data_IF_651096123532
#
_entry.id   IF_651096123532
#
_cell.length_a   1.000
_cell.length_b   1.000
_cell.length_c   1.000
_cell.angle_alpha   90.00
_cell.angle_beta   90.00
_cell.angle_gamma   90.00
#
_symmetry.space_group_name_H-M   'P 1'
#
loop_
_entity.id
_entity.type
_entity.pdbx_description
1 polymer ?
#
# COMPACT_ATOMS: atom_id res chain seq x y z
N UNK A 1 -5.17 4.77 -9.92
CA UNK A 1 -5.80 5.67 -10.67
C UNK A 1 -5.70 5.32 -12.37
N UNK A 2 -3.99 5.22 -12.46
CA UNK A 2 -4.00 4.84 -14.21
C UNK A 2 -4.59 3.89 -14.74
N UNK A 3 -4.78 2.69 -13.79
CA UNK A 3 -5.12 1.37 -14.28
C UNK A 3 -6.57 1.68 -14.81
N UNK A 4 -7.24 0.44 -15.15
CA UNK A 4 -8.74 1.03 -16.10
C UNK A 4 -9.29 0.49 -14.18
N UNK A 5 -10.99 1.66 -14.37
CA UNK A 5 -11.45 1.54 -13.21
C UNK A 5 -13.02 1.38 -13.58
N UNK A 6 -13.49 0.90 -12.32
CA UNK A 6 -15.12 0.93 -12.85
C UNK A 6 -16.11 1.70 -12.23
N UNK A 7 -17.02 2.51 -12.57
CA UNK A 7 -17.80 3.65 -12.14
C UNK A 7 -17.71 3.75 -10.85
N UNK A 8 -17.86 2.70 -9.91
CA UNK A 8 -17.91 2.52 -8.03
C UNK A 8 -16.36 2.83 -7.55
N UNK A 9 -15.45 2.26 -8.51
CA UNK A 9 -14.11 2.43 -7.83
C UNK A 9 -13.55 3.96 -8.17
N UNK A 10 -14.76 5.20 -8.79
CA UNK A 10 -14.09 6.15 -8.58
C UNK A 10 -15.06 6.97 -7.54
N UNK A 11 -15.95 6.32 -7.49
CA UNK A 11 -17.25 6.83 -6.12
C UNK A 11 -17.33 6.59 -4.49
N UNK A 12 -16.55 7.89 -4.32
CA UNK A 12 -16.04 7.93 -2.72
C UNK A 12 -17.29 7.19 -1.71
N UNK A 13 -18.73 7.72 -2.15
CA UNK A 13 -20.21 6.95 -1.03
C UNK A 13 -19.88 5.41 -1.55
N UNK A 14 -19.05 4.67 -2.46
CA UNK A 14 -18.78 3.53 -2.72
C UNK A 14 -17.76 2.71 -2.39
N UNK A 15 -16.89 3.73 -1.31
CA UNK A 15 -15.59 3.20 -1.37
C UNK A 15 -14.93 3.21 -2.24
N UNK A 16 -14.33 4.44 -3.46
CA UNK A 16 -13.70 4.37 -4.07
C UNK A 16 -12.58 5.48 -3.91
N UNK A 17 -11.67 5.32 -5.14
CA UNK A 17 -10.35 6.16 -4.62
C UNK A 17 -9.32 5.23 -3.84
N UNK A 18 -7.94 6.18 -3.61
CA UNK A 18 -6.86 5.28 -3.16
C UNK A 18 -6.97 5.09 -1.57
N UNK A 19 -7.67 5.94 -0.99
CA UNK A 19 -7.63 5.87 0.52
C UNK A 19 -8.43 4.36 0.90
N UNK A 20 -9.71 4.33 0.10
CA UNK A 20 -10.05 2.83 0.54
C UNK A 20 -9.56 1.62 0.15
N UNK A 21 -8.78 1.75 -1.20
CA UNK A 21 -8.23 0.65 -1.39
C UNK A 21 -6.75 0.34 -1.91
N UNK A 22 -6.21 1.55 -1.47
CA UNK A 22 -4.36 1.16 -0.95
C UNK A 22 -3.77 1.63 0.14
N UNK A 23 -4.36 2.66 1.00
CA UNK A 23 -4.56 2.74 2.11
C UNK A 23 -4.34 1.82 3.31
N UNK A 24 -5.31 0.94 3.29
CA UNK A 24 -5.25 -0.28 3.84
C UNK A 24 -4.25 -0.85 3.82
N UNK A 25 -3.95 -1.20 3.00
CA UNK A 25 -1.94 -2.02 2.99
C UNK A 25 -1.05 -1.37 3.82
N UNK A 26 -0.92 0.11 3.39
CA UNK A 26 0.39 0.60 4.00
C UNK A 26 0.10 0.55 5.42
N UNK A 27 -1.75 1.19 5.88
CA UNK A 27 -2.17 1.56 7.09
C UNK A 27 -1.68 0.70 7.88
N UNK A 28 -1.77 -0.80 7.43
CA UNK A 28 -1.89 -2.46 8.19
C UNK A 28 -0.21 -2.75 8.41
N UNK A 29 0.69 -2.59 7.73
CA UNK A 29 2.00 -2.37 7.57
C UNK A 29 2.50 -1.77 8.86
N UNK A 30 2.20 -0.55 8.46
CA UNK A 30 2.96 0.08 9.36
C UNK A 30 2.37 0.36 11.17
N UNK A 31 1.04 0.17 11.08
CA UNK A 31 0.11 -0.41 12.82
C UNK A 31 0.76 -1.55 13.02
N UNK A 32 1.41 -2.77 12.32
CA UNK A 32 2.31 -4.02 12.86
C UNK A 32 3.43 -3.51 12.88
N UNK A 33 4.29 -2.50 12.10
CA UNK A 33 5.54 -2.08 12.72
C UNK A 33 5.74 -1.30 13.91
N UNK A 34 4.73 -0.63 13.88
CA UNK A 34 4.64 0.45 14.80
C UNK A 34 4.88 -0.36 16.35
N UNK A 35 4.00 -1.61 16.29
CA UNK A 35 3.91 -2.05 17.85
C UNK A 35 2.39 -1.27 17.96
N UNK A 36 2.57 -0.20 18.23
CA UNK A 36 1.27 1.01 19.24
C UNK A 36 -0.70 0.36 18.49
N UNK A 37 -1.03 1.12 19.29
CA UNK A 37 -2.42 1.53 18.83
C UNK A 37 -2.92 3.30 18.24
N UNK A 38 -2.94 3.51 17.33
CA UNK A 38 -3.03 4.59 16.44
C UNK A 38 -3.60 5.39 16.99
N UNK A 39 -3.54 6.54 17.62
CA UNK A 39 -4.07 7.89 19.06
C UNK A 39 -4.39 8.69 18.13
N UNK A 40 -4.12 9.17 16.88
CA UNK A 40 -4.35 10.34 16.15
C UNK A 40 -4.01 10.30 14.49
N UNK A 41 -4.88 11.04 13.99
CA UNK A 41 -4.40 10.83 12.21
C UNK A 41 -4.49 12.38 11.59
N UNK A 42 -3.34 12.90 11.24
CA UNK A 42 -4.01 14.02 10.50
C UNK A 42 -3.75 13.88 8.40
N UNK A 43 -4.50 14.07 8.10
CA UNK A 43 -4.31 13.61 6.31
C UNK A 43 -4.92 14.59 5.69
N UNK A 44 -4.35 14.81 4.55
CA UNK A 44 -4.54 15.38 3.39
C UNK A 44 -4.92 14.48 2.43
N UNK A 45 -6.11 14.75 0.89
CA UNK A 45 -5.95 14.31 0.38
C UNK A 45 -6.03 14.96 -1.14
N UNK A 46 -5.97 14.59 -2.58
CA UNK A 46 -5.91 15.38 -3.72
C UNK A 46 -6.46 14.43 -4.82
N UNK A 47 -7.20 15.64 -5.81
CA UNK A 47 -7.69 14.98 -7.05
C UNK A 47 -7.71 16.08 -8.13
N UNK A 48 -6.22 16.34 -8.79
CA UNK A 48 -6.15 16.73 -9.62
C UNK A 48 -6.18 16.08 -10.69
N UNK A 49 -6.58 15.11 -11.26
CA UNK A 49 -6.95 14.34 -12.52
C UNK A 49 -8.36 14.67 -12.98
N UNK A 50 -8.46 15.46 -14.14
CA UNK A 50 -9.91 16.04 -14.17
C UNK A 50 -10.65 14.77 -14.54
N UNK A 51 -10.69 14.15 -15.04
CA UNK A 51 -11.44 12.75 -15.39
C UNK A 51 -11.59 11.59 -14.68
N UNK A 52 -11.28 11.75 -13.24
CA UNK A 52 -10.99 11.00 -12.38
C UNK A 52 -10.97 11.65 -10.51
N UNK A 53 -11.84 13.06 -10.66
CA UNK A 53 -11.94 14.01 -9.80
C UNK A 53 -12.75 13.40 -8.74
N UNK A 54 -13.66 12.44 -9.07
CA UNK A 54 -14.89 12.45 -8.33
C UNK A 54 -14.40 11.53 -7.12
N UNK A 55 -13.00 10.96 -6.87
CA UNK A 55 -12.70 9.91 -5.64
C UNK A 55 -11.18 10.84 -5.63
N UNK A 56 -10.57 10.68 -4.26
CA UNK A 56 -9.30 11.31 -4.22
C UNK A 56 -7.96 9.98 -5.56
N UNK A 57 -6.85 10.51 -5.14
CA UNK A 57 -6.07 9.84 -6.27
C UNK A 57 -4.57 9.83 -5.38
N UNK A 58 -4.03 10.70 -4.54
CA UNK A 58 -3.64 11.06 -3.94
C UNK A 58 -4.04 11.09 -2.25
N UNK A 59 -3.51 10.62 -0.97
CA UNK A 59 -3.34 11.19 0.25
C UNK A 59 -1.75 11.19 0.86
N UNK A 60 -1.77 11.76 1.92
CA UNK A 60 -0.36 12.00 2.82
C UNK A 60 -1.30 11.84 4.20
N UNK A 61 -0.44 11.05 5.12
CA UNK A 61 -1.02 11.11 6.42
C UNK A 61 0.20 11.19 7.33
N UNK A 62 -0.03 12.05 8.67
CA UNK A 62 0.68 11.18 9.81
C UNK A 62 -0.31 10.83 10.62
N UNK A 63 0.47 9.66 11.34
CA UNK A 63 -0.37 8.82 12.55
C UNK A 63 0.67 8.67 13.64
N UNK A 64 0.13 9.09 14.71
CA UNK A 64 0.79 9.15 15.79
C UNK A 64 0.31 8.08 17.06
N UNK A 65 0.95 7.51 17.78
CA UNK A 65 0.59 6.27 18.05
C UNK A 65 1.34 6.44 19.65
N UNK A 66 0.14 5.45 20.16
CA UNK A 66 0.18 5.80 21.60
C UNK A 66 1.39 5.65 22.29
N UNK A 67 2.20 4.70 22.09
CA UNK A 67 3.92 4.09 22.20
C UNK A 67 4.61 4.96 22.16
N UNK A 68 4.65 6.66 21.42
CA UNK A 68 5.14 7.45 21.19
C UNK A 68 5.99 7.27 19.56
N UNK A 69 5.85 6.28 19.18
CA UNK A 69 6.07 5.69 17.73
C UNK A 69 5.16 7.11 16.57
N UNK A 70 5.60 6.92 15.39
CA UNK A 70 5.16 7.72 14.37
C UNK A 70 4.98 7.63 13.16
N UNK A 71 4.18 7.69 11.97
CA UNK A 71 4.54 7.24 10.80
C UNK A 71 4.18 8.22 9.69
N UNK A 72 4.46 8.53 9.03
CA UNK A 72 3.66 9.35 7.53
C UNK A 72 3.81 8.32 6.29
N UNK A 73 2.85 8.44 5.98
CA UNK A 73 2.25 7.83 4.74
C UNK A 73 1.75 8.54 3.47
N UNK A 74 2.48 8.11 2.09
CA UNK A 74 2.12 9.13 1.01
C UNK A 74 1.77 8.31 0.01
N UNK A 75 0.98 8.52 -0.69
CA UNK A 75 0.61 7.74 -2.16
C UNK A 75 -0.08 8.27 -3.12
N UNK A 76 0.50 8.13 -4.39
CA UNK A 76 -0.20 8.93 -5.35
C UNK A 76 -0.50 8.00 -6.67
N UNK A 77 -1.30 8.12 -7.03
CA UNK A 77 -1.77 7.39 -8.14
C UNK A 77 -2.30 7.57 -9.34
N UNK A 78 -1.32 8.96 -9.05
CA UNK A 78 -1.24 9.95 -10.32
C UNK A 78 0.30 10.28 -10.89
N UNK A 79 1.06 9.86 -10.28
CA UNK A 79 2.75 9.68 -10.46
C UNK A 79 2.92 9.19 -11.58
N UNK A 80 3.92 9.82 -12.09
CA UNK A 80 4.49 9.89 -13.95
C UNK A 80 5.77 8.54 -13.20
N UNK A 81 6.41 9.02 -12.49
CA UNK A 81 7.87 7.48 -12.09
C UNK A 81 7.21 6.63 -10.88
N UNK A 82 7.75 5.68 -10.65
CA UNK A 82 7.37 4.57 -10.21
C UNK A 82 7.99 4.40 -8.83
N UNK A 83 7.45 3.77 -7.50
CA UNK A 83 8.23 3.78 -6.93
C UNK A 83 9.66 3.05 -6.68
N UNK A 84 9.63 2.21 -7.52
CA UNK A 84 10.43 1.22 -7.71
C UNK A 84 12.13 1.76 -8.14
N UNK A 85 11.60 2.66 -8.50
CA UNK A 85 13.20 4.13 -8.89
C UNK A 85 13.82 4.37 -8.06
N UNK A 86 13.20 3.92 -6.88
CA UNK A 86 13.95 4.84 -5.62
C UNK A 86 14.83 3.35 -4.98
N UNK A 87 14.63 2.43 -5.55
CA UNK A 87 15.63 1.07 -5.12
C UNK A 87 16.52 0.69 -6.11
N UNK A 88 16.67 0.64 -7.37
CA UNK A 88 16.64 -0.44 -8.30
C UNK A 88 17.88 1.19 -9.26
N UNK A 89 19.04 1.25 -9.22
CA UNK A 89 20.04 2.17 -9.34
C UNK A 89 19.60 1.48 -11.07
N UNK A 90 19.88 2.77 -11.78
CA UNK A 90 18.99 2.75 -12.94
C UNK A 90 17.97 2.63 -13.55
N UNK A 91 16.99 2.20 -12.43
CA UNK A 91 15.68 1.81 -12.94
C UNK A 91 14.29 3.45 -12.99
N UNK A 92 15.18 4.45 -12.98
CA UNK A 92 14.57 6.02 -13.16
C UNK A 92 14.97 6.26 -14.54
N UNK A 93 14.80 7.53 -14.66
CA UNK A 93 14.77 8.68 -15.49
C UNK A 93 14.33 8.69 -17.17
N UNK A 94 14.63 9.17 -17.55
CA UNK A 94 13.66 9.39 -19.28
C UNK A 94 13.25 8.14 -19.89
N UNK A 95 14.52 7.24 -19.97
CA UNK A 95 14.31 5.58 -20.39
C UNK A 95 14.12 4.91 -19.44
N UNK A 96 12.98 5.08 -18.44
CA UNK A 96 12.98 4.18 -17.45
C UNK A 96 11.72 3.11 -17.77
N UNK A 97 12.03 2.09 -17.16
CA UNK A 97 11.56 0.99 -17.67
C UNK A 97 9.58 1.33 -17.22
N UNK A 98 8.28 1.31 -18.19
CA UNK A 98 7.21 1.45 -17.97
C UNK A 98 6.73 3.12 -17.55
N UNK A 99 8.16 4.07 -17.95
CA UNK A 99 7.55 5.53 -18.14
C UNK A 99 6.38 5.23 -19.04
N UNK A 100 7.05 5.13 -20.72
CA UNK A 100 6.41 5.33 -21.62
C UNK A 100 4.59 4.46 -21.40
N UNK A 101 4.17 3.82 -20.76
CA UNK A 101 3.05 2.62 -20.54
C UNK A 101 2.13 3.74 -19.03
N UNK A 102 2.70 4.27 -19.01
CA UNK A 102 2.15 5.14 -17.67
C UNK A 102 1.88 6.53 -18.22
N UNK A 103 2.18 7.38 -19.38
CA UNK A 103 2.20 8.30 -20.36
C UNK A 103 0.80 8.00 -20.91
N UNK A 104 1.08 6.97 -21.93
CA UNK A 104 -0.15 6.37 -22.69
C UNK A 104 -1.07 6.06 -21.90
N UNK A 105 -1.01 5.77 -20.81
CA UNK A 105 -2.41 5.32 -20.32
C UNK A 105 -3.14 6.34 -19.16
N UNK A 106 -2.62 7.53 -19.10
CA UNK A 106 -2.74 8.91 -18.86
C UNK A 106 -3.78 9.62 -20.25
N UNK A 107 -2.85 9.75 -21.11
CA UNK A 107 -3.39 9.96 -22.27
C UNK A 107 -4.70 9.42 -22.59
N UNK A 108 -4.89 8.21 -22.47
CA UNK A 108 -6.28 7.52 -23.04
C UNK A 108 -7.31 7.58 -21.48
N UNK A 109 -7.02 7.78 -20.64
CA UNK A 109 -7.90 8.46 -19.95
C UNK A 109 -8.30 9.88 -19.90
N UNK A 110 -7.50 10.91 -20.28
CA UNK A 110 -7.67 11.85 -20.73
C UNK A 110 -8.52 12.42 -21.81
N UNK A 111 -8.42 11.23 -23.03
CA UNK A 111 -9.06 11.37 -24.21
C UNK A 111 -10.09 10.65 -23.98
N UNK A 112 -10.78 9.76 -23.27
CA UNK A 112 -12.06 9.06 -23.36
C UNK A 112 -12.00 8.23 -24.45
N UNK A 113 -10.78 7.58 -24.96
CA UNK A 113 -10.74 6.55 -26.41
C UNK A 113 -11.00 4.93 -25.37
N UNK A 114 -11.21 4.87 -24.15
CA UNK A 114 -11.62 3.16 -23.72
C UNK A 114 -12.33 2.85 -22.87
N UNK A 115 -13.50 1.69 -23.70
CA UNK A 115 -14.48 1.74 -22.14
C UNK A 115 -13.67 0.98 -20.81
N UNK A 116 -13.62 1.71 -19.62
CA UNK A 116 -12.45 1.02 -18.68
C UNK A 116 -13.04 -0.31 -17.67
N UNK A 117 -14.57 0.05 -18.06
CA UNK A 117 -15.64 -1.20 -17.28
C UNK A 117 -15.16 -2.37 -18.03
N UNK A 118 -15.35 -2.57 -19.53
CA UNK A 118 -15.10 -3.71 -20.06
C UNK A 118 -12.94 -4.09 -20.15
N UNK A 119 -12.40 -3.38 -19.67
CA UNK A 119 -10.88 -3.37 -19.79
C UNK A 119 -10.55 -4.18 -18.30
N UNK A 120 -11.48 -3.72 -17.93
CA UNK A 120 -11.09 -4.06 -16.24
C UNK A 120 -11.44 -5.72 -16.06
N UNK A 121 -12.71 -5.87 -16.77
CA UNK A 121 -13.44 -7.19 -16.35
C UNK A 121 -12.33 -7.93 -17.02
N UNK A 122 -11.54 -7.43 -18.13
CA UNK A 122 -10.72 -8.46 -19.32
C UNK A 122 -9.56 -8.69 -18.28
N UNK A 123 -8.94 -8.01 -17.54
CA UNK A 123 -8.10 -8.03 -16.97
C UNK A 123 -8.26 -8.64 -15.57
N UNK A 124 -9.59 -8.88 -14.97
CA UNK A 124 -9.69 -10.03 -14.08
C UNK A 124 -10.15 -11.20 -15.07
N UNK A 125 -10.53 -11.01 -15.63
CA UNK A 125 -10.44 -12.93 -16.33
C UNK A 125 -9.36 -13.69 -16.66
N UNK A 126 -8.45 -12.53 -17.06
CA UNK A 126 -7.11 -12.87 -17.20
C UNK A 126 -6.35 -13.25 -16.25
N UNK A 127 -6.27 -12.21 -14.94
CA UNK A 127 -5.88 -12.84 -13.59
C UNK A 127 -6.50 -14.27 -13.21
N UNK A 128 -7.42 -14.32 -12.96
CA UNK A 128 -8.38 -15.80 -12.82
C UNK A 128 -7.73 -16.66 -13.98
N UNK A 129 -7.41 -16.76 -14.96
CA UNK A 129 -7.28 -17.46 -16.17
C UNK A 129 -5.44 -18.17 -15.76
N UNK A 130 -4.40 -17.15 -15.42
CA UNK A 130 -3.49 -16.98 -15.31
C UNK A 130 -3.11 -17.47 -14.04
N UNK A 131 -3.79 -17.72 -13.05
CA UNK A 131 -3.12 -17.46 -11.34
C UNK A 131 -3.02 -15.61 -11.20
N UNK A 132 -2.89 -15.50 -10.04
CA UNK A 132 -1.92 -14.32 -9.39
C UNK A 132 -0.81 -14.71 -10.31
N UNK A 133 -0.09 -13.79 -11.04
CA UNK A 133 1.10 -13.27 -11.90
C UNK A 133 1.73 -13.52 -10.49
N UNK A 134 2.52 -14.30 -10.09
CA UNK A 134 3.55 -14.33 -8.96
C UNK A 134 4.28 -12.78 -9.68
N UNK A 135 4.29 -12.31 -9.26
CA UNK A 135 4.61 -10.84 -10.28
C UNK A 135 5.87 -10.65 -10.65
N UNK A 136 5.68 -10.66 -11.68
CA UNK A 136 6.38 -11.32 -13.31
C UNK A 136 7.92 -10.71 -12.87
N UNK A 137 8.52 -11.63 -12.69
CA UNK A 137 10.31 -11.15 -12.02
C UNK A 137 10.39 -11.18 -13.42
N UNK A 138 10.69 -9.38 -13.43
CA UNK A 138 11.35 -8.90 -14.67
C UNK A 138 12.61 -9.33 -14.71
N UNK A 139 13.04 -10.23 -15.82
CA UNK A 139 14.09 -10.82 -15.33
C UNK A 139 15.56 -9.39 -15.04
N UNK A 140 16.36 -9.55 -13.74
CA UNK A 140 17.26 -8.47 -12.86
C UNK A 140 16.16 -7.69 -12.18
N UNK A 141 15.03 -7.45 -11.88
CA UNK A 141 14.27 -6.54 -11.31
C UNK A 141 13.90 -7.62 -9.68
N UNK A 142 13.92 -6.74 -8.83
CA UNK A 142 13.62 -6.63 -7.27
C UNK A 142 12.84 -7.65 -7.12
N UNK A 143 13.01 -8.99 -6.17
CA UNK A 143 11.77 -9.65 -6.26
C UNK A 143 11.12 -9.50 -5.24
N UNK A 144 11.12 -8.68 -4.09
CA UNK A 144 10.53 -8.46 -2.98
C UNK A 144 9.99 -6.65 -2.97
N UNK A 145 10.21 -5.98 -4.39
CA UNK A 145 9.86 -4.71 -4.13
C UNK A 145 7.94 -4.41 -4.38
N UNK A 146 7.30 -4.11 -2.77
CA UNK A 146 6.58 -3.87 -2.64
C UNK A 146 5.47 -2.71 -3.42
N UNK A 147 4.33 -3.02 -4.11
CA UNK A 147 3.26 -2.03 -4.65
C UNK A 147 3.14 -0.78 -3.77
N UNK A 148 3.46 -0.83 -2.16
CA UNK A 148 3.19 -0.07 -1.32
C UNK A 148 4.53 1.47 -1.44
N UNK A 149 5.39 1.31 -1.94
CA UNK A 149 6.20 2.34 -2.17
C UNK A 149 7.35 2.55 -1.30
N UNK A 150 7.85 3.13 -0.77
CA UNK A 150 9.37 2.93 -0.34
C UNK A 150 8.73 3.11 1.35
N UNK A 151 9.55 2.05 1.97
CA UNK A 151 9.16 2.25 3.20
C UNK A 151 10.66 2.14 4.08
N UNK A 152 10.79 3.44 4.97
CA UNK A 152 12.23 3.36 5.93
C UNK A 152 11.55 3.10 7.32
N UNK A 153 12.36 2.64 8.06
CA UNK A 153 11.90 2.73 9.42
C UNK A 153 12.99 2.97 9.87
N UNK A 154 13.11 4.24 11.11
CA UNK A 154 13.86 4.71 11.74
C UNK A 154 13.59 3.95 13.54
N UNK A 155 14.79 3.61 14.00
CA UNK A 155 14.79 3.44 15.55
C UNK A 155 15.78 3.41 16.46
N UNK A 156 15.76 3.52 17.78
CA UNK A 156 16.79 3.98 18.45
C UNK A 156 18.39 3.60 18.07
N UNK A 157 17.95 2.53 17.60
CA UNK A 157 19.67 1.23 17.62
C UNK A 157 19.93 1.47 15.91
N UNK A 158 19.21 2.15 14.76
CA UNK A 158 19.37 1.38 13.49
C UNK A 158 18.01 2.08 12.91
N UNK A 159 18.32 1.96 11.31
CA UNK A 159 17.10 1.80 10.52
C UNK A 159 17.20 0.84 9.57
N UNK A 160 15.87 0.31 9.08
CA UNK A 160 15.87 -0.74 7.94
C UNK A 160 14.80 0.10 7.04
N UNK A 161 15.39 -0.56 5.61
CA UNK A 161 14.39 -0.14 4.17
C UNK A 161 14.60 -1.29 3.46
N UNK A 162 13.71 -1.71 2.64
CA UNK A 162 13.53 -2.53 1.56
C UNK A 162 15.16 -2.57 0.84
N UNK A 163 15.38 -3.73 0.57
CA UNK A 163 16.56 -3.92 -0.50
C UNK A 163 16.27 -4.44 -1.82
N UNK A 164 16.76 -5.16 -3.12
CA UNK A 164 16.25 -6.34 -3.93
C UNK A 164 16.08 -7.25 -3.65
N UNK A 165 16.92 -7.67 -2.40
CA UNK A 165 16.15 -9.32 -2.47
C UNK A 165 15.80 -9.35 -0.71
N UNK A 166 15.71 -8.21 -0.32
CA UNK A 166 15.16 -8.50 1.50
C UNK A 166 15.25 -6.88 1.87
N UNK A 167 15.87 -7.18 3.33
CA UNK A 167 15.98 -5.69 4.13
C UNK A 167 17.45 -5.14 4.06
N UNK A 168 17.36 -4.35 4.24
CA UNK A 168 19.12 -3.41 4.81
C UNK A 168 18.76 -3.49 6.31
N UNK A 169 19.54 -3.52 6.82
CA UNK A 169 19.56 -2.88 8.76
C UNK A 169 20.95 -2.19 8.58
N UNK A 170 20.94 -1.09 8.83
CA UNK A 170 22.10 -0.09 9.45
C UNK A 170 21.92 -0.17 10.76
N UNK A 171 22.92 -0.61 11.29
CA UNK A 171 23.50 -0.59 12.41
C UNK A 171 24.34 -0.14 13.15
N UNK A 172 24.40 0.59 14.40
CA UNK A 172 26.31 0.90 15.04
C UNK A 172 27.26 0.07 14.67
N UNK A 173 27.57 -1.44 13.94
CA UNK A 173 28.39 -2.23 13.87
C UNK A 173 28.11 -2.10 12.15
N UNK A 174 27.75 -1.65 11.70
CA UNK A 174 27.72 -1.50 10.27
C UNK A 174 26.30 -1.61 9.39
N UNK A 175 26.17 -2.28 7.95
CA UNK A 175 25.01 -2.54 7.51
C UNK A 175 24.85 -4.16 7.23
N UNK A 176 23.97 -4.34 7.19
CA UNK A 176 23.85 -6.22 7.01
C UNK A 176 22.73 -6.46 6.16
N UNK A 177 22.45 -7.00 4.63
CA UNK A 177 21.34 -7.31 4.48
C UNK A 177 20.53 -8.69 4.90
N UNK A 178 19.30 -8.86 4.66
CA UNK A 178 18.50 -9.81 5.43
C UNK A 178 17.80 -10.74 4.15
N UNK A 179 18.45 -11.42 3.62
CA UNK A 179 17.54 -11.55 2.32
C UNK A 179 16.10 -12.39 2.71
N UNK A 180 15.14 -11.96 2.08
CA UNK A 180 13.57 -13.02 2.03
C UNK A 180 13.80 -14.12 0.95
N UNK A 181 13.83 -15.40 1.93
CA UNK A 181 14.34 -16.67 1.20
C UNK A 181 13.40 -17.31 0.55
N UNK A 182 11.40 -17.19 0.38
CA UNK A 182 11.09 -17.83 -0.29
C UNK A 182 9.81 -16.31 -0.60
N UNK A 183 9.68 -16.27 -1.93
CA UNK A 183 8.73 -15.66 -2.25
C UNK A 183 6.95 -16.77 -2.15
N UNK A 184 6.61 -16.91 -1.33
CA UNK A 184 5.22 -17.50 -0.93
C UNK A 184 4.27 -17.15 -2.43
N UNK A 185 3.29 -17.37 -2.80
CA UNK A 185 2.32 -16.93 -3.82
C UNK A 185 1.57 -16.09 -2.83
N UNK A 186 0.88 -15.15 -3.20
CA UNK A 186 0.38 -13.48 -2.63
C UNK A 186 -0.62 -14.06 -1.57
N UNK A 187 -1.57 -15.01 -1.64
CA UNK A 187 -2.70 -15.70 -0.74
C UNK A 187 -1.99 -16.62 0.50
N UNK A 188 -1.03 -17.29 -0.20
CA UNK A 188 -0.35 -18.34 0.19
C UNK A 188 -0.54 -17.96 2.48
N UNK A 189 0.27 -16.86 2.64
CA UNK A 189 0.16 -16.88 3.96
C UNK A 189 -1.40 -16.18 4.97
N UNK A 190 -1.97 -15.94 3.67
CA UNK A 190 -3.91 -15.67 4.61
C UNK A 190 -3.76 -17.04 4.61
N UNK A 191 -3.78 -17.96 3.60
CA UNK A 191 -4.97 -19.06 3.43
C UNK A 191 -4.04 -19.94 5.05
N UNK A 192 -2.77 -19.84 4.94
CA UNK A 192 -1.91 -20.67 6.26
C UNK A 192 -2.74 -19.94 7.81
N UNK A 193 -2.57 -18.81 7.63
CA UNK A 193 -2.68 -18.02 8.63
C UNK A 193 -4.29 -18.56 8.99
N UNK A 194 -5.30 -18.69 8.49
CA UNK A 194 -6.80 -19.17 8.36
C UNK A 194 -6.88 -20.72 8.70
N UNK A 195 -6.10 -21.22 7.94
CA UNK A 195 -5.92 -22.91 8.24
C UNK A 195 -5.41 -23.13 9.27
N UNK A 196 -4.55 -22.72 10.27
CA UNK A 196 -4.06 -22.85 11.60
C UNK A 196 -4.76 -22.10 12.47
N UNK A 197 -5.52 -20.98 12.52
CA UNK A 197 -6.93 -20.62 13.04
C UNK A 197 -7.94 -21.77 13.39
N UNK A 198 -8.50 -22.25 11.87
CA UNK A 198 -9.36 -23.02 12.03
C UNK A 198 -8.96 -24.58 12.44
N UNK A 199 -7.69 -24.82 12.52
CA UNK A 199 -7.23 -26.54 12.57
C UNK A 199 -6.41 -26.38 14.22
N UNK A 200 -6.25 -25.70 14.36
CA UNK A 200 -4.97 -25.46 15.69
C UNK A 200 -5.62 -24.32 16.47
N UNK A 201 -6.43 -23.96 16.05
CA UNK A 201 -7.07 -22.77 17.19
C UNK A 201 -5.90 -21.60 17.63
N UNK A 202 -4.79 -21.41 16.49
CA UNK A 202 -4.15 -20.34 16.83
C UNK A 202 -4.52 -18.73 16.45
N UNK A 203 -4.00 -18.07 17.46
CA UNK A 203 -4.83 -16.65 17.24
C UNK A 203 -4.70 -16.27 16.21
N UNK A 204 -5.23 -15.58 15.00
CA UNK A 204 -4.84 -14.95 13.91
C UNK A 204 -4.58 -13.19 14.48
N UNK A 205 -4.04 -12.89 13.43
CA UNK A 205 -3.23 -11.34 13.50
C UNK A 205 -4.46 -10.28 12.65
N UNK A 206 -4.86 -11.04 11.64
CA UNK A 206 -5.59 -10.46 10.98
C UNK A 206 -7.54 -10.69 11.11
N UNK A 207 -7.55 -10.73 12.37
CA UNK A 207 -9.33 -10.43 13.11
C UNK A 207 -10.02 -9.70 12.67
N UNK A 208 -11.17 -9.55 12.57
CA UNK A 208 -12.16 -8.89 12.44
C UNK A 208 -11.84 -7.06 13.00
N UNK A 209 -11.26 -7.40 14.70
CA UNK A 209 -11.20 -6.38 15.11
C UNK A 209 -9.95 -5.57 14.61
N UNK A 210 -8.73 -6.53 14.20
CA UNK A 210 -7.63 -5.62 13.42
C UNK A 210 -8.49 -4.84 12.27
N UNK A 211 -8.73 -5.22 11.48
CA UNK A 211 -9.38 -4.83 10.13
C UNK A 211 -10.03 -3.75 10.22
N UNK A 212 -11.19 -3.42 11.86
CA UNK A 212 -11.87 -2.69 12.03
C UNK A 212 -11.17 -1.04 12.17
N UNK A 213 -9.90 -1.58 13.35
CA UNK A 213 -8.99 -0.51 13.23
C UNK A 213 -8.06 -0.24 12.06
N UNK A 214 -7.83 -0.79 11.28
CA UNK A 214 -7.14 -0.60 10.16
C UNK A 214 -8.18 0.42 9.05
N UNK A 215 -9.16 -0.13 8.96
CA UNK A 215 -10.47 1.03 8.19
C UNK A 215 -10.95 2.35 9.03
N UNK A 216 -11.13 2.57 10.44
CA UNK A 216 -11.11 3.15 11.14
C UNK A 216 -9.64 4.40 10.54
N UNK A 217 -8.52 4.11 10.69
CA UNK A 217 -7.67 5.41 10.27
C UNK A 217 -8.01 5.39 8.39
N UNK A 218 -8.27 4.68 7.72
CA UNK A 218 -8.39 5.13 6.18
C UNK A 218 -9.51 6.15 6.59
N UNK A 219 -11.00 5.93 7.28
CA UNK A 219 -12.36 7.05 7.24
C UNK A 219 -11.38 8.18 8.49
N UNK A 220 -10.60 8.00 9.10
CA UNK A 220 -9.84 8.96 10.06
C UNK A 220 -9.64 9.99 8.51
N UNK A 221 -8.06 9.46 7.88
CA UNK A 221 -7.87 10.31 6.79
C UNK A 221 -8.50 11.49 6.11
N UNK A 222 -10.02 10.66 5.58
CA UNK A 222 -10.76 11.35 4.65
C UNK A 222 -11.64 12.76 6.01
N UNK A 223 -11.78 12.25 6.85
CA UNK A 223 -12.24 12.82 7.87
C UNK A 223 -11.27 13.80 8.32
N UNK A 224 -10.04 13.93 8.30
CA UNK A 224 -8.82 14.75 8.88
C UNK A 224 -8.73 15.92 7.61
N UNK A 225 -8.70 14.93 6.17
CA UNK A 225 -8.28 16.09 4.93
C UNK A 225 -9.84 16.99 5.06
N UNK A 226 -10.63 16.77 5.66
CA UNK A 226 -12.32 17.61 5.12
C UNK A 226 -12.41 18.53 5.82
N UNK A 227 -11.62 18.12 7.36
CA UNK A 227 -12.02 18.97 8.58
C UNK A 227 -10.76 19.49 8.78
N UNK A 228 -9.62 19.84 8.06
CA UNK A 228 -8.15 20.14 8.57
C UNK A 228 -7.69 20.37 9.76
N UNK A 229 -8.42 19.27 10.33
CA UNK A 229 -7.39 18.94 11.80
C UNK A 229 -7.18 17.78 12.37
N UNK A 230 -6.23 17.38 13.10
CA UNK A 230 -6.22 15.93 14.05
C UNK A 230 -7.67 15.02 13.91
N UNK A 231 -7.61 14.31 14.12
CA UNK A 231 -8.90 12.92 14.48
C UNK A 231 -8.48 11.82 15.29
N UNK A 232 -8.88 12.14 16.65
CA UNK A 232 -8.61 10.80 17.40
C UNK A 232 -9.61 9.55 17.22
N UNK A 233 -8.41 8.29 17.61
CA UNK A 233 -8.96 6.61 17.37
C UNK A 233 -10.17 6.69 18.24
N UNK A 234 -10.79 5.29 17.81
CA UNK A 234 -11.39 5.06 18.89
C UNK A 234 -11.51 3.21 19.28
N UNK A 235 -11.25 2.53 17.92
CA UNK A 235 -11.00 1.32 17.85
C UNK A 235 -9.95 0.40 17.81
N UNK A 236 -8.62 1.17 17.85
CA UNK A 236 -7.97 0.60 18.00
C UNK A 236 -7.50 -0.72 18.92
N UNK A 237 -6.73 -1.62 17.93
CA UNK A 237 -5.98 -2.42 18.92
C UNK A 237 -4.65 -2.56 19.06
N UNK A 238 -3.71 -2.84 19.80
CA UNK A 238 -2.32 -3.54 19.78
C UNK A 238 -2.23 -4.90 19.00
N UNK A 239 -1.07 -4.74 18.69
CA UNK A 239 -0.42 -6.40 18.12
C UNK A 239 0.02 -7.19 19.18
N UNK A 240 -1.03 -8.23 18.58
CA UNK A 240 -1.05 -9.40 19.46
C UNK A 240 0.56 -9.53 20.58
N UNK A 241 0.73 -10.02 21.25
CA UNK A 241 1.76 -10.82 21.50
C UNK A 241 2.07 -11.76 21.24
N UNK A 242 3.30 -11.96 20.81
CA UNK A 242 4.19 -12.86 19.94
C UNK A 242 4.11 -13.43 18.65
N UNK A 243 3.30 -12.29 18.11
CA UNK A 243 3.12 -12.25 16.56
C UNK A 243 4.61 -11.70 15.78
#
# INVERSE_FOLDING_TARGET
MLRPRRPDELDVSQGGGVVYRQAPHQVDSVRLLAGGKVSSVRGVTGQWMAPRHAAPGFFSALLEFDNGAFATLVYSAYGYFMASELFEPGAGGPEAPGLQGRIEARRRITTGTRDEAAAKEQRTLEAQRTGPAAGAATPGGARFLSDLGLLVVSCEHGDMRQSPDGIYIYGDTGTTEVPLTEARGAYVPELDELYSALVYGTPVLHSGRWGLATLEVCLAIMRSATAHRDVAMQHQVAVPAGT
#
